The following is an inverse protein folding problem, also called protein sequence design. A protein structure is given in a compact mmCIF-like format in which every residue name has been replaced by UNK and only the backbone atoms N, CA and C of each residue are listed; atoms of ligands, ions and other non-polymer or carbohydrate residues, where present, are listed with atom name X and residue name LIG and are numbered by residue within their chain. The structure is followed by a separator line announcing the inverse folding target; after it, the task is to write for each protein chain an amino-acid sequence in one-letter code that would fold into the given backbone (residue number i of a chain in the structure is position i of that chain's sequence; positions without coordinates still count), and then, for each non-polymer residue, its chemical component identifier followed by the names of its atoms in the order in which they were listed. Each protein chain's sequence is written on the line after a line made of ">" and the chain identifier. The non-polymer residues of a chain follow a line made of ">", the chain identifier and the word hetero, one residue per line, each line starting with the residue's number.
data_IF_384898568338
#
_entry.id   IF_384898568338
#
_cell.length_a   1.000
_cell.length_b   1.000
_cell.length_c   1.000
_cell.angle_alpha   90.00
_cell.angle_beta   90.00
_cell.angle_gamma   90.00
#
_symmetry.space_group_name_H-M   'P 1'
#
loop_
_entity.id
_entity.type
_entity.pdbx_description
1 polymer ?
#
# COMPACT_ATOMS: atom_id res chain seq x y z
N UNK A 1 -18.06 1.74 0.78
CA UNK A 1 -16.23 1.19 0.52
C UNK A 1 -16.08 -0.05 0.28
N UNK A 2 -16.89 -1.21 0.72
CA UNK A 2 -17.04 -2.36 0.65
C UNK A 2 -16.84 -3.25 -1.06
N UNK A 3 -17.99 -2.85 -1.53
CA UNK A 3 -18.11 -2.86 -2.95
C UNK A 3 -16.93 -2.51 -4.16
N UNK A 4 -16.31 -1.48 -3.56
CA UNK A 4 -15.45 -0.93 -4.71
C UNK A 4 -14.14 -1.39 -4.60
N UNK A 5 -13.99 -2.36 -3.10
CA UNK A 5 -12.84 -2.80 -2.72
C UNK A 5 -13.08 -4.62 -2.80
N UNK A 6 -14.06 -5.13 -2.88
CA UNK A 6 -14.37 -6.62 -3.10
C UNK A 6 -14.24 -6.84 -4.76
N UNK A 7 -14.90 -5.61 -5.60
CA UNK A 7 -14.65 -5.50 -7.29
C UNK A 7 -13.02 -5.31 -7.42
N UNK A 8 -11.91 -4.49 -6.69
CA UNK A 8 -10.65 -4.34 -6.81
C UNK A 8 -9.91 -5.62 -6.86
N UNK A 9 -10.54 -6.48 -5.58
CA UNK A 9 -9.62 -7.54 -5.08
C UNK A 9 -10.12 -8.55 -5.79
N UNK A 10 -10.90 -8.87 -6.89
CA UNK A 10 -11.50 -9.79 -7.60
C UNK A 10 -10.80 -9.47 -9.24
N UNK A 11 -10.29 -8.25 -9.52
CA UNK A 11 -9.52 -8.39 -10.52
C UNK A 11 -8.03 -8.24 -9.79
N UNK A 12 -7.67 -8.42 -8.99
CA UNK A 12 -6.11 -8.52 -8.52
C UNK A 12 -5.80 -6.62 -7.85
N UNK A 13 -5.04 -6.76 -7.30
CA UNK A 13 -4.08 -5.88 -6.77
C UNK A 13 -3.39 -5.40 -7.60
N UNK A 14 -3.32 -3.94 -8.20
CA UNK A 14 -2.53 -3.36 -9.15
C UNK A 14 -1.16 -3.42 -8.60
N UNK A 15 0.04 -3.72 -9.53
CA UNK A 15 1.23 -4.21 -9.15
C UNK A 15 2.36 -2.67 -9.89
N UNK A 16 3.35 -2.62 -9.13
CA UNK A 16 4.19 -1.28 -9.61
C UNK A 16 5.34 -2.36 -10.04
N UNK A 17 6.31 -1.49 -10.58
CA UNK A 17 7.72 -1.85 -11.14
C UNK A 17 8.89 -1.26 -9.65
N UNK A 18 9.56 -2.50 -8.94
CA UNK A 18 10.28 -1.63 -7.99
C UNK A 18 11.92 -2.42 -8.36
N UNK A 19 12.71 -1.29 -8.54
CA UNK A 19 14.20 -1.57 -8.67
C UNK A 19 14.47 -2.33 -7.82
N UNK A 20 15.28 -4.01 -7.91
CA UNK A 20 15.92 -4.25 -6.93
C UNK A 20 17.45 -4.90 -7.90
N UNK A 21 18.37 -4.65 -7.03
CA UNK A 21 19.46 -5.20 -6.87
C UNK A 21 19.69 -6.44 -6.42
N UNK A 22 20.03 -7.38 -7.26
CA UNK A 22 20.05 -8.60 -7.09
C UNK A 22 21.35 -9.20 -7.42
N UNK A 23 22.00 -10.05 -6.53
CA UNK A 23 23.67 -11.20 -7.33
C UNK A 23 23.27 -12.19 -7.97
N UNK A 24 23.26 -12.63 -8.50
CA UNK A 24 22.46 -14.03 -9.73
C UNK A 24 23.61 -14.72 -10.46
N UNK A 25 23.72 -15.42 -10.87
CA UNK A 25 24.89 -16.44 -11.68
C UNK A 25 24.26 -15.98 -13.33
N UNK A 26 23.04 -15.58 -13.44
CA UNK A 26 22.27 -15.77 -14.44
C UNK A 26 21.65 -13.61 -14.91
N UNK A 27 22.54 -13.42 -14.99
CA UNK A 27 22.30 -11.62 -15.06
C UNK A 27 20.89 -11.27 -16.21
N UNK A 28 20.43 -10.59 -15.68
CA UNK A 28 19.41 -9.81 -16.32
C UNK A 28 19.25 -8.41 -15.71
N UNK A 29 18.55 -7.05 -16.83
CA UNK A 29 18.53 -5.69 -16.86
C UNK A 29 20.27 -5.50 -16.30
N UNK A 30 20.37 -4.40 -15.82
CA UNK A 30 21.31 -3.29 -15.16
C UNK A 30 22.00 -3.64 -14.90
N UNK A 31 23.56 -4.07 -15.00
CA UNK A 31 24.37 -4.30 -14.46
C UNK A 31 25.62 -3.29 -13.81
N UNK A 32 25.77 -3.80 -12.29
CA UNK A 32 26.31 -3.08 -11.49
C UNK A 32 27.93 -3.33 -11.17
N UNK A 33 28.33 -2.79 -12.58
CA UNK A 33 30.07 -3.04 -12.63
C UNK A 33 31.01 -2.30 -10.99
N UNK A 34 30.33 -1.53 -10.69
CA UNK A 34 30.96 -0.52 -9.53
C UNK A 34 30.45 -1.42 -8.05
N UNK A 35 29.88 -2.02 -8.08
CA UNK A 35 29.44 -3.16 -6.88
C UNK A 35 30.43 -3.95 -7.16
N UNK A 36 30.10 -4.73 -8.39
CA UNK A 36 30.77 -6.20 -8.86
C UNK A 36 32.41 -6.32 -8.60
N UNK A 37 32.78 -5.30 -8.92
CA UNK A 37 34.34 -4.73 -9.13
C UNK A 37 35.12 -4.74 -7.13
N UNK A 38 34.76 -3.82 -6.72
CA UNK A 38 34.55 -3.68 -5.06
C UNK A 38 33.84 -4.85 -4.26
N UNK A 39 33.30 -5.47 -4.39
CA UNK A 39 32.67 -7.26 -4.04
C UNK A 39 33.25 -8.14 -4.46
N UNK A 40 34.22 -8.19 -5.32
CA UNK A 40 34.91 -9.24 -6.23
C UNK A 40 34.19 -10.44 -6.24
N UNK A 41 32.61 -10.07 -6.83
CA UNK A 41 31.67 -10.82 -7.37
C UNK A 41 31.63 -11.45 -8.67
N UNK A 42 32.32 -10.67 -9.87
CA UNK A 42 32.69 -11.59 -10.66
C UNK A 42 33.86 -12.77 -10.60
N UNK A 43 34.95 -12.49 -9.66
CA UNK A 43 35.63 -13.59 -9.00
C UNK A 43 34.74 -14.88 -8.83
N UNK A 44 33.73 -14.72 -8.09
CA UNK A 44 33.00 -15.69 -7.82
C UNK A 44 31.85 -16.52 -8.39
N UNK A 45 31.76 -15.81 -9.88
CA UNK A 45 31.21 -16.41 -11.21
C UNK A 45 29.70 -15.82 -10.58
N UNK A 46 29.66 -14.48 -10.38
CA UNK A 46 27.93 -13.91 -9.77
C UNK A 46 28.27 -12.38 -10.64
N UNK A 47 27.11 -12.10 -10.61
CA UNK A 47 26.87 -10.22 -11.35
C UNK A 47 26.13 -10.01 -10.16
N UNK A 48 26.24 -8.87 -10.17
CA UNK A 48 25.10 -7.36 -9.44
C UNK A 48 24.63 -6.81 -10.39
N UNK A 49 23.32 -7.28 -10.56
CA UNK A 49 22.23 -6.45 -11.54
C UNK A 49 21.05 -5.70 -10.81
N UNK A 50 20.69 -4.82 -11.04
CA UNK A 50 19.33 -3.60 -10.68
C UNK A 50 18.28 -4.55 -12.21
N UNK A 51 17.52 -5.28 -11.73
CA UNK A 51 15.87 -5.68 -11.93
C UNK A 51 15.01 -5.01 -11.66
N UNK A 52 13.87 -4.89 -12.73
CA UNK A 52 12.48 -4.25 -12.58
C UNK A 52 11.67 -5.55 -11.72
N UNK A 53 11.36 -5.75 -10.46
CA UNK A 53 10.31 -6.92 -9.83
C UNK A 53 9.03 -6.26 -9.70
N UNK A 54 7.71 -6.91 -10.44
CA UNK A 54 6.71 -6.32 -10.59
C UNK A 54 6.17 -6.70 -9.19
N UNK A 55 5.78 -5.75 -7.93
CA UNK A 55 5.42 -6.06 -7.06
C UNK A 55 4.14 -5.16 -6.97
N UNK A 56 3.39 -5.90 -5.85
CA UNK A 56 1.81 -5.23 -5.50
C UNK A 56 2.09 -4.12 -4.16
N UNK A 57 3.16 -4.07 -3.76
CA UNK A 57 3.71 -2.95 -2.59
C UNK A 57 4.15 -1.65 -3.13
N UNK A 58 3.09 -1.18 -3.77
CA UNK A 58 2.69 0.50 -4.31
C UNK A 58 2.00 1.18 -3.23
N UNK A 59 2.11 2.17 -3.14
CA UNK A 59 1.73 3.25 -2.36
C UNK A 59 0.11 3.38 -1.96
N UNK A 60 -0.45 3.15 -2.93
CA UNK A 60 -2.43 3.36 -2.96
C UNK A 60 -2.55 1.94 -2.33
N UNK A 61 -1.97 0.96 -2.64
CA UNK A 61 -1.81 -0.51 -1.62
C UNK A 61 -1.65 -0.47 -0.35
N UNK A 62 -0.56 0.33 0.09
CA UNK A 62 -0.07 0.64 1.32
C UNK A 62 -1.01 1.10 1.94
N UNK A 63 -1.97 2.51 1.46
CA UNK A 63 -3.05 3.28 2.04
C UNK A 63 -3.82 2.58 2.32
N UNK A 64 -4.06 2.30 1.04
CA UNK A 64 -5.51 1.35 1.20
C UNK A 64 -5.68 -0.28 2.37
N UNK A 65 -4.65 -0.68 2.71
CA UNK A 65 -4.30 -1.35 3.73
C UNK A 65 -4.17 -0.67 4.90
N UNK A 66 -3.41 0.10 5.01
CA UNK A 66 -3.72 1.02 6.70
C UNK A 66 -4.98 1.89 6.93
N UNK A 67 -5.31 2.35 5.69
CA UNK A 67 -7.39 2.56 6.33
C UNK A 67 -8.08 1.65 6.57
N UNK A 68 -8.27 0.50 5.84
CA UNK A 68 -8.92 -0.79 6.57
C UNK A 68 -8.47 -1.00 7.27
N UNK A 69 -7.28 -0.95 7.90
CA UNK A 69 -6.90 -1.42 9.55
C UNK A 69 -7.32 -0.37 10.35
N UNK A 70 -6.52 0.74 10.33
CA UNK A 70 -7.63 1.94 10.66
C UNK A 70 -9.05 2.17 11.11
N UNK A 71 -9.09 1.42 10.23
CA UNK A 71 -10.96 1.46 10.50
C UNK A 71 -11.49 0.06 11.51
N UNK A 72 -10.95 -1.22 11.12
CA UNK A 72 -11.30 -1.92 11.99
C UNK A 72 -10.96 -1.96 13.28
N UNK A 73 -10.06 -0.91 13.70
CA UNK A 73 -9.69 -0.94 15.06
C UNK A 73 -10.24 0.12 15.64
N UNK A 74 -11.18 0.86 14.83
CA UNK A 74 -11.84 1.61 15.69
C UNK A 74 -13.22 1.17 16.90
N UNK A 75 -13.11 1.57 17.51
CA UNK A 75 -14.61 0.84 18.73
C UNK A 75 -15.59 1.27 18.30
N UNK A 76 -16.19 2.05 17.43
CA UNK A 76 -17.47 2.02 16.87
C UNK A 76 -17.69 2.12 16.08
N UNK A 77 -17.33 0.72 15.19
CA UNK A 77 -17.22 -0.66 14.58
C UNK A 77 -17.75 -1.37 14.63
N UNK A 78 -18.98 -1.60 14.22
CA UNK A 78 -19.82 -3.06 14.55
C UNK A 78 -19.20 -4.26 14.03
N UNK A 79 -19.53 -4.95 14.88
CA UNK A 79 -18.31 -6.98 14.45
C UNK A 79 -18.33 -7.18 13.53
N UNK A 80 -19.30 -7.01 12.61
CA UNK A 80 -19.67 -7.85 10.92
C UNK A 80 -18.86 -6.93 10.37
N UNK A 81 -18.93 -5.61 10.26
CA UNK A 81 -17.93 -4.54 9.32
C UNK A 81 -16.61 -4.90 9.82
N UNK A 82 -16.11 -5.02 11.11
CA UNK A 82 -15.20 -4.78 11.45
C UNK A 82 -14.48 -6.37 10.86
N UNK A 83 -14.69 -7.68 11.48
CA UNK A 83 -14.05 -8.97 10.40
C UNK A 83 -14.19 -9.20 9.18
N UNK A 84 -15.16 -7.72 8.14
CA UNK A 84 -15.30 -7.94 7.05
C UNK A 84 -13.59 -6.97 6.22
N UNK A 85 -13.56 -5.99 7.67
CA UNK A 85 -12.48 -5.19 7.14
C UNK A 85 -11.31 -5.76 7.42
N UNK A 86 -11.25 -6.94 8.41
CA UNK A 86 -9.92 -7.69 8.65
C UNK A 86 -9.57 -8.34 7.77
N UNK A 87 -10.78 -9.23 7.33
CA UNK A 87 -10.60 -10.28 5.74
C UNK A 87 -10.23 -10.19 4.73
N UNK A 88 -10.63 -8.65 4.55
CA UNK A 88 -10.18 -8.02 3.53
C UNK A 88 -8.57 -7.22 3.45
N UNK A 89 -8.06 -7.22 4.66
CA UNK A 89 -6.55 -6.62 4.67
C UNK A 89 -5.75 -7.94 4.61
N UNK A 90 -6.82 -9.19 5.24
CA UNK A 90 -5.36 -10.46 5.03
C UNK A 90 -5.56 -11.13 3.49
N UNK A 91 -6.25 -10.36 2.68
CA UNK A 91 -6.10 -10.75 1.37
C UNK A 91 -5.41 -9.78 0.57
N UNK A 92 -5.02 -8.61 1.36
CA UNK A 92 -3.60 -7.39 0.95
C UNK A 92 -2.05 -8.27 1.47
N UNK A 93 -1.95 -9.32 0.46
CA UNK A 93 -0.73 -9.45 0.56
C UNK A 93 0.21 -8.95 0.06
N UNK A 94 1.57 -9.26 0.51
CA UNK A 94 2.65 -8.43 0.04
C UNK A 94 3.01 -7.04 -0.07
N UNK A 95 2.19 -6.51 0.58
CA UNK A 95 2.16 -4.65 0.88
C UNK A 95 2.60 -4.19 2.17
N UNK A 96 3.65 -3.90 2.51
CA UNK A 96 4.40 -3.54 3.25
C UNK A 96 3.25 -2.49 4.43
N UNK A 97 3.39 -2.05 5.83
CA UNK A 97 2.68 -0.92 6.49
C UNK A 97 3.31 0.46 6.39
N UNK A 98 2.71 1.04 6.12
CA UNK A 98 2.80 2.49 6.40
C UNK A 98 1.92 3.53 7.38
N UNK A 99 2.29 4.20 7.70
CA UNK A 99 1.47 5.19 9.17
C UNK A 99 1.03 6.39 7.96
N UNK A 100 -0.20 6.41 7.74
CA UNK A 100 -1.03 7.82 7.02
C UNK A 100 -0.54 8.73 7.93
N UNK A 101 -0.54 9.99 6.73
CA UNK A 101 -0.13 11.08 6.90
C UNK A 101 -0.94 12.07 5.84
N UNK A 102 -1.19 13.06 5.99
CA UNK A 102 -1.42 13.77 4.65
C UNK A 102 -0.95 13.74 3.31
N UNK A 103 0.23 14.01 3.76
CA UNK A 103 1.18 14.58 2.84
C UNK A 103 1.44 13.08 1.62
N UNK A 104 1.31 11.80 2.39
CA UNK A 104 1.51 10.51 1.46
C UNK A 104 -0.01 10.10 0.57
N UNK A 105 -0.93 10.97 1.09
CA UNK A 105 -1.94 11.19 -0.02
C UNK A 105 -2.08 11.90 -1.38
N UNK A 106 -0.97 12.95 -1.41
CA UNK A 106 -0.55 13.61 -2.10
C UNK A 106 0.71 13.30 -2.68
N UNK A 107 1.21 12.14 -2.17
CA UNK A 107 2.13 11.61 -3.21
C UNK A 107 1.50 10.39 -4.31
N UNK A 108 0.19 10.01 -4.20
CA UNK A 108 -0.26 8.82 -4.96
C UNK A 108 -0.14 9.85 -6.42
N UNK A 109 0.80 9.17 -7.28
CA UNK A 109 -0.02 9.08 -8.72
C UNK A 109 -0.96 7.90 -8.96
N UNK A 110 -1.39 8.34 -9.36
CA UNK A 110 -1.90 7.26 -10.48
C UNK A 110 -1.93 7.24 -12.02
N UNK A 111 -2.07 6.41 -12.62
CA UNK A 111 -1.96 6.45 -14.04
C UNK A 111 -3.33 5.97 -14.56
N UNK A 112 -3.38 6.46 -15.80
CA UNK A 112 -4.63 6.21 -16.66
C UNK A 112 -4.44 4.58 -16.29
N UNK A 113 -4.31 3.54 -16.26
CA UNK A 113 -4.41 2.16 -15.78
C UNK A 113 -4.71 1.94 -14.25
N UNK A 114 -3.99 3.05 -13.62
CA UNK A 114 -5.03 3.00 -11.95
C UNK A 114 -6.10 4.06 -11.51
N UNK A 115 -6.42 4.72 -12.54
CA UNK A 115 -7.71 5.65 -12.55
C UNK A 115 -8.96 5.30 -11.63
N UNK A 116 -9.23 3.93 -11.42
CA UNK A 116 -9.97 2.77 -10.82
C UNK A 116 -9.62 2.95 -9.02
N UNK A 117 -8.43 3.76 -8.67
CA UNK A 117 -7.95 3.49 -7.52
C UNK A 117 -8.59 4.88 -7.01
N UNK A 118 -8.98 6.17 -7.89
CA UNK A 118 -9.05 7.75 -7.42
C UNK A 118 -9.94 7.56 -6.25
N UNK A 119 -10.97 7.04 -6.78
CA UNK A 119 -12.03 7.38 -6.02
C UNK A 119 -11.69 7.21 -4.29
N UNK A 120 -11.42 5.59 -4.57
CA UNK A 120 -10.76 4.78 -3.40
C UNK A 120 -9.85 5.69 -2.64
N UNK A 121 -9.20 6.03 -3.26
CA UNK A 121 -8.07 6.75 -2.69
C UNK A 121 -8.17 8.10 -1.66
N UNK A 122 -9.73 9.09 -2.46
CA UNK A 122 -10.09 9.81 -1.89
C UNK A 122 -11.01 9.89 -0.34
N UNK A 123 -11.84 8.28 -0.54
CA UNK A 123 -12.17 7.89 0.18
C UNK A 123 -11.52 7.52 1.47
N UNK A 124 -10.60 6.94 1.14
CA UNK A 124 -8.94 6.97 2.20
C UNK A 124 -8.57 7.88 3.33
N UNK A 125 -8.31 9.50 2.26
CA UNK A 125 -8.65 10.40 2.55
C UNK A 125 -9.17 11.05 3.36
N UNK A 126 -10.77 10.18 2.83
CA UNK A 126 -11.59 11.11 3.80
C UNK A 126 -11.33 10.67 5.61
N UNK A 127 -11.72 9.01 5.27
CA UNK A 127 -11.29 8.07 6.60
C UNK A 127 -10.47 8.31 7.18
N UNK A 128 -8.99 8.89 6.53
CA UNK A 128 -7.54 9.22 7.34
C UNK A 128 -7.96 10.45 8.40
N UNK A 129 -8.44 11.90 8.17
CA UNK A 129 -9.31 12.39 8.36
C UNK A 129 -10.33 12.29 9.76
N UNK A 130 -11.28 11.31 9.43
CA UNK A 130 -12.31 11.48 10.57
C UNK A 130 -11.89 10.61 11.25
N UNK A 131 -10.66 9.51 11.52
CA UNK A 131 -9.78 9.18 12.24
C UNK A 131 -8.86 9.51 13.47
N UNK A 132 -8.36 10.88 12.91
CA UNK A 132 -7.93 11.94 13.72
C UNK A 132 -8.43 11.72 15.03
N UNK A 133 -8.05 11.71 16.40
CA UNK A 133 -8.30 12.12 17.53
C UNK A 133 -9.06 13.53 17.38
N UNK A 134 -9.95 13.77 18.35
CA UNK A 134 -9.79 15.29 18.73
C UNK A 134 -9.20 16.03 19.66
N UNK A 135 -8.62 17.27 19.80
CA UNK A 135 -8.26 17.73 20.66
C UNK A 135 -7.64 17.20 22.06
N UNK A 136 -9.12 16.58 22.41
CA UNK A 136 -8.71 15.85 24.02
C UNK A 136 -8.65 14.61 23.73
N UNK A 137 -8.20 13.85 23.00
CA UNK A 137 -7.24 12.99 23.54
C UNK A 137 -7.78 11.66 23.50
N UNK A 138 -8.82 11.55 23.43
CA UNK A 138 -9.90 10.46 23.86
C UNK A 138 -10.89 9.64 22.32
N UNK A 139 -9.64 8.82 22.02
CA UNK A 139 -10.15 7.73 20.85
C UNK A 139 -11.25 8.35 19.49
N UNK A 140 -10.45 7.79 18.46
CA UNK A 140 -11.13 8.06 17.11
C UNK A 140 -12.40 7.65 16.78
N UNK A 141 -13.32 8.82 16.98
CA UNK A 141 -14.56 8.78 16.47
C UNK A 141 -15.06 9.55 15.66
N UNK A 142 -15.75 8.29 15.12
CA UNK A 142 -16.02 9.05 13.64
C UNK A 142 -17.83 9.98 13.90
N UNK A 143 -17.56 11.11 13.70
CA UNK A 143 -18.27 11.82 13.56
C UNK A 143 -18.75 11.92 12.35
N UNK A 144 -20.21 11.44 12.43
CA UNK A 144 -20.94 11.39 11.32
C UNK A 144 -21.87 12.83 11.30
N UNK A 145 -22.13 14.17 10.39
CA UNK A 145 -22.75 14.90 10.08
C UNK A 145 -24.01 14.66 10.04
N UNK A 146 -25.02 14.97 11.29
CA UNK A 146 -26.49 14.87 11.26
C UNK A 146 -26.87 15.88 10.11
N UNK A 147 -27.17 15.96 9.27
CA UNK A 147 -28.19 17.03 8.88
C UNK A 147 -29.74 17.07 9.13
N UNK A 148 -29.88 18.85 9.78
CA UNK A 148 -31.26 18.56 10.28
C UNK A 148 -31.81 19.42 8.70
#
# INVERSE_FOLDING_TARGET
>A
MNDGTHRLLRRGLDRGYLEVTEETRSPCGKLRLDVMTKQQSMLRGFAVCDVDELTPDVLHNQILRASLLGLANCSDVDRKLRHELQTTVRRISGVSPIRLTASVFQRVQLSRNTSQYGLLMRVCELVFHALLPDEQGAGSRIQVPEHS
#
